data_IF_801938142558
#
_entry.id   IF_801938142558
#
_cell.length_a   1.000
_cell.length_b   1.000
_cell.length_c   1.000
_cell.angle_alpha   90.00
_cell.angle_beta   90.00
_cell.angle_gamma   90.00
#
_symmetry.space_group_name_H-M   'P 1'
#
loop_
_entity.id
_entity.type
_entity.pdbx_description
1 polymer ?
#
# COMPACT_ATOMS: atom_id res chain seq x y z
N UNK A 1 23.31 23.63 -9.51
CA UNK A 1 21.80 24.17 -9.24
C UNK A 1 20.91 22.88 -9.53
N UNK A 2 20.71 22.55 -8.49
CA UNK A 2 19.22 22.37 -8.19
C UNK A 2 18.55 22.15 -9.54
N UNK A 3 16.85 21.46 -9.62
CA UNK A 3 15.93 21.00 -8.90
C UNK A 3 15.31 20.08 -9.90
N UNK A 4 14.58 18.98 -9.88
CA UNK A 4 14.18 18.02 -8.37
C UNK A 4 13.52 16.84 -9.30
N UNK A 5 13.97 15.42 -9.38
CA UNK A 5 13.33 14.57 -9.91
C UNK A 5 13.02 13.61 -8.68
N UNK A 6 12.13 14.14 -7.86
CA UNK A 6 11.43 13.89 -6.68
C UNK A 6 10.83 12.43 -6.60
N UNK A 7 10.83 11.41 -5.72
CA UNK A 7 10.36 9.59 -5.82
C UNK A 7 8.84 10.10 -6.43
N UNK A 8 8.33 11.01 -6.56
CA UNK A 8 6.64 11.19 -6.46
C UNK A 8 6.20 11.19 -8.38
N UNK A 9 6.88 10.77 -8.98
CA UNK A 9 6.15 10.81 -10.30
C UNK A 9 6.50 9.95 -11.21
N UNK A 10 5.83 8.88 -10.38
CA UNK A 10 5.13 7.20 -10.63
C UNK A 10 3.88 7.48 -10.72
N UNK A 11 2.75 7.74 -11.94
CA UNK A 11 1.40 7.82 -12.04
C UNK A 11 1.22 6.06 -11.76
N UNK A 12 0.46 6.04 -10.66
CA UNK A 12 -0.23 4.46 -10.50
C UNK A 12 -0.98 4.23 -11.40
N UNK A 13 -1.13 3.41 -11.86
CA UNK A 13 -1.76 2.86 -13.37
C UNK A 13 -3.22 3.43 -12.30
N UNK A 14 -4.09 3.93 -13.02
CA UNK A 14 -5.60 4.25 -13.34
C UNK A 14 -6.56 2.75 -12.34
N UNK A 15 -6.42 1.93 -12.91
CA UNK A 15 -6.96 0.65 -12.53
C UNK A 15 -6.47 0.44 -11.04
N UNK A 16 -5.12 0.65 -10.60
CA UNK A 16 -4.80 0.26 -9.36
C UNK A 16 -5.46 1.42 -8.49
N UNK A 17 -5.28 2.53 -8.51
CA UNK A 17 -5.74 3.80 -7.80
C UNK A 17 -7.25 3.80 -7.53
N UNK A 18 -7.97 3.13 -8.39
CA UNK A 18 -9.81 2.46 -8.27
C UNK A 18 -9.47 1.30 -7.37
N UNK A 19 -8.79 0.58 -7.61
CA UNK A 19 -9.03 -0.80 -7.12
C UNK A 19 -8.41 -0.90 -5.40
N UNK A 20 -7.45 0.19 -4.91
CA UNK A 20 -7.23 0.47 -3.61
C UNK A 20 -8.17 1.54 -2.64
N UNK A 21 -9.35 1.99 -3.65
CA UNK A 21 -10.41 2.92 -3.14
C UNK A 21 -11.72 2.14 -3.19
N UNK A 22 -11.50 0.86 -3.84
CA UNK A 22 -12.60 0.25 -4.23
C UNK A 22 -13.53 -0.29 -3.07
N UNK A 23 -14.80 0.13 -2.67
CA UNK A 23 -16.01 0.14 -1.49
C UNK A 23 -15.22 -1.84 -1.08
N UNK A 24 -15.35 -2.48 -1.70
CA UNK A 24 -15.25 -4.13 -1.18
C UNK A 24 -14.01 -4.04 -0.82
N UNK A 25 -13.38 -3.59 -1.83
CA UNK A 25 -11.80 -4.05 -0.97
C UNK A 25 -11.42 -2.95 0.30
N UNK A 26 -11.88 -2.00 0.74
CA UNK A 26 -11.73 -1.71 1.81
C UNK A 26 -12.97 -2.34 2.68
N UNK A 27 -13.75 -2.53 2.52
CA UNK A 27 -14.43 -3.46 3.53
C UNK A 27 -13.58 -4.67 3.84
N UNK A 28 -12.85 -5.60 3.43
CA UNK A 28 -12.04 -6.68 3.17
C UNK A 28 -10.94 -6.04 4.63
N UNK A 29 -10.62 -4.91 4.45
CA UNK A 29 -9.40 -4.96 5.37
C UNK A 29 -10.20 -4.72 7.12
N UNK A 30 -11.36 -4.98 7.32
CA UNK A 30 -12.12 -5.52 8.51
C UNK A 30 -11.64 -6.82 8.89
N UNK A 31 -11.53 -7.57 7.63
CA UNK A 31 -11.12 -8.96 7.97
C UNK A 31 -9.98 -9.67 8.24
N UNK A 32 -9.16 -8.25 6.68
CA UNK A 32 -7.16 -8.97 6.67
C UNK A 32 -6.51 -8.33 8.13
N UNK A 33 -7.19 -7.42 8.32
CA UNK A 33 -6.60 -6.72 9.90
C UNK A 33 -5.73 -7.43 10.89
N UNK A 34 -6.89 -7.91 11.52
CA UNK A 34 -6.72 -8.57 12.31
C UNK A 34 -5.58 -10.16 12.11
N UNK A 35 -5.43 -10.14 11.02
CA UNK A 35 -4.26 -11.68 10.80
C UNK A 35 -3.02 -11.38 10.06
N UNK A 36 -3.10 -10.10 9.78
CA UNK A 36 -2.16 -9.51 9.23
C UNK A 36 -0.53 -10.03 9.79
N UNK A 37 -0.51 -9.85 11.10
CA UNK A 37 0.79 -10.38 12.21
C UNK A 37 1.38 -11.95 11.81
N UNK A 38 -0.13 -13.18 11.32
CA UNK A 38 0.03 -14.18 11.04
C UNK A 38 0.58 -14.41 9.46
N UNK A 39 0.99 -13.62 8.91
CA UNK A 39 1.13 -13.43 7.40
C UNK A 39 3.33 -13.72 7.36
N UNK A 40 2.96 -14.84 5.99
CA UNK A 40 4.81 -14.49 6.46
C UNK A 40 5.34 -12.92 5.78
N UNK A 41 6.57 -13.13 6.41
CA UNK A 41 7.49 -11.75 5.60
C UNK A 41 7.97 -12.19 4.26
N UNK A 42 7.90 -13.13 4.08
CA UNK A 42 8.71 -13.62 2.98
C UNK A 42 7.44 -13.04 1.85
N UNK A 43 7.94 -12.28 0.79
CA UNK A 43 6.89 -12.06 -0.01
C UNK A 43 7.23 -13.21 -1.49
N UNK A 44 6.08 -13.51 -1.84
CA UNK A 44 6.17 -14.60 -3.73
C UNK A 44 5.49 -13.24 -4.56
N UNK A 45 6.16 -13.18 -5.95
CA UNK A 45 5.77 -11.60 -7.01
C UNK A 45 6.12 -13.08 -8.21
N UNK A 46 5.46 -12.75 -9.17
CA UNK A 46 5.20 -13.24 -10.18
C UNK A 46 5.35 -12.07 -11.28
N UNK A 47 5.86 -10.76 -10.45
CA UNK A 47 6.10 -9.41 -11.47
C UNK A 47 7.24 -9.70 -12.06
N UNK A 48 8.23 -9.54 -13.45
CA UNK A 48 9.08 -10.01 -13.99
C UNK A 48 9.48 -8.35 -13.74
N UNK A 49 9.37 -6.85 -13.02
CA UNK A 49 10.17 -5.81 -12.77
C UNK A 49 10.34 -6.00 -11.35
N UNK A 50 11.63 -6.02 -10.93
CA UNK A 50 11.99 -6.70 -9.61
C UNK A 50 11.74 -5.04 -8.83
N UNK A 51 11.37 -3.96 -9.28
CA UNK A 51 11.20 -2.31 -8.36
C UNK A 51 9.50 -2.04 -8.13
N UNK A 52 8.87 -3.61 -8.77
CA UNK A 52 7.15 -3.17 -8.69
C UNK A 52 6.71 -2.89 -7.31
N UNK A 53 7.14 -3.83 -6.31
CA UNK A 53 7.14 -3.54 -4.73
C UNK A 53 7.61 -2.27 -4.24
N UNK A 54 8.26 -1.94 -4.76
CA UNK A 54 9.08 -0.30 -3.74
C UNK A 54 8.09 0.49 -4.52
N UNK A 55 7.81 0.44 -5.63
CA UNK A 55 6.51 1.55 -6.23
C UNK A 55 5.16 1.42 -5.80
N UNK A 56 5.01 0.35 -5.43
CA UNK A 56 3.63 -0.05 -4.61
C UNK A 56 3.74 0.71 -3.19
N UNK A 57 4.87 0.37 -2.51
CA UNK A 57 5.60 0.65 -0.88
C UNK A 57 5.39 2.33 -1.40
N UNK A 58 5.98 2.62 -2.18
CA UNK A 58 5.99 4.48 -2.24
C UNK A 58 4.74 5.45 -2.22
N UNK A 59 3.87 4.20 -2.24
CA UNK A 59 2.15 4.89 -2.77
C UNK A 59 1.30 4.60 -1.64
N UNK A 60 1.75 4.09 -0.48
CA UNK A 60 1.21 3.77 0.72
C UNK A 60 1.24 5.38 1.75
N UNK A 61 1.84 6.26 1.58
CA UNK A 61 2.02 7.41 2.41
C UNK A 61 0.08 7.97 1.92
N UNK A 62 0.38 8.35 0.41
CA UNK A 62 -1.59 8.90 0.40
C UNK A 62 -2.81 8.09 0.65
N UNK A 63 -2.32 6.93 0.93
CA UNK A 63 -3.80 5.99 1.10
C UNK A 63 -3.96 6.25 2.40
N UNK A 64 -2.78 6.15 3.43
CA UNK A 64 -2.64 6.54 4.80
C UNK A 64 -3.34 7.94 5.18
N UNK A 65 -2.31 9.06 4.66
CA UNK A 65 -3.19 10.25 4.53
C UNK A 65 -4.61 10.81 4.27
N UNK A 66 -5.22 9.48 3.35
CA UNK A 66 -6.52 9.53 3.29
C UNK A 66 -7.96 8.97 4.12
N UNK A 67 -7.08 7.71 5.02
CA UNK A 67 -7.84 6.87 5.65
C UNK A 67 -7.17 6.73 7.35
N UNK A 68 -6.95 7.63 7.90
CA UNK A 68 -5.88 8.20 9.04
C UNK A 68 -6.62 6.62 9.98
N UNK A 69 -7.47 6.26 10.30
CA UNK A 69 -7.85 5.56 10.91
C UNK A 69 -7.43 3.81 10.71
N UNK A 70 -6.88 3.53 9.33
CA UNK A 70 -6.14 2.79 9.04
C UNK A 70 -5.15 2.48 9.53
N UNK A 71 -4.41 3.15 9.65
CA UNK A 71 -3.27 3.23 10.06
C UNK A 71 -2.88 3.55 11.27
N UNK A 72 -3.74 4.32 12.14
CA UNK A 72 -4.18 3.46 13.80
C UNK A 72 -4.21 1.94 13.83
N UNK A 73 -4.99 1.48 13.24
CA UNK A 73 -5.50 -0.36 13.12
C UNK A 73 -4.17 -0.91 12.90
N UNK A 74 -3.30 -0.51 11.99
CA UNK A 74 -1.95 -0.75 11.25
C UNK A 74 -0.84 -0.95 12.72
N UNK A 75 -0.72 0.42 13.24
CA UNK A 75 0.17 0.15 14.78
C UNK A 75 -0.49 -0.40 15.35
N UNK A 76 -1.82 -1.18 15.76
CA UNK A 76 -2.27 -1.45 16.99
C UNK A 76 -1.79 -3.27 16.72
N UNK A 77 -1.02 -3.64 15.21
CA UNK A 77 -1.11 -4.86 14.85
C UNK A 77 0.76 -5.40 15.84
N UNK A 78 0.74 -6.41 16.84
CA UNK A 78 1.46 -6.20 17.13
C UNK A 78 2.83 -7.17 16.43
N UNK A 79 3.71 -6.72 16.54
CA UNK A 79 4.93 -7.55 15.96
C UNK A 79 5.86 -8.94 15.83
#
# INVERSE_FOLDING_TARGET
MRSAGGPADQKRPAAQERYVHDPVRLAGDEVILPSLARLSAVRFTDDADSETGAKIVASHPAKLAKYPEWERRLDAIPA
#
